data_IF_218986630776
#
_entry.id   IF_218986630776
#
_cell.length_a   1.000
_cell.length_b   1.000
_cell.length_c   1.000
_cell.angle_alpha   90.00
_cell.angle_beta   90.00
_cell.angle_gamma   90.00
#
_symmetry.space_group_name_H-M   'P 1'
#
loop_
_entity.id
_entity.type
_entity.pdbx_description
1 polymer ?
#
# COMPACT_ATOMS: atom_id res chain seq x y z
N UNK A 1 81.52 4.73 21.37
CA UNK A 1 80.81 5.00 20.14
C UNK A 1 79.77 4.10 19.68
N UNK A 2 78.37 4.41 20.03
CA UNK A 2 77.21 3.50 19.12
C UNK A 2 76.79 3.93 17.64
N UNK A 3 77.04 3.00 17.06
CA UNK A 3 76.61 3.56 15.46
C UNK A 3 75.00 2.84 14.94
N UNK A 4 74.12 3.72 15.75
CA UNK A 4 72.79 3.31 15.38
C UNK A 4 72.71 3.43 14.33
N UNK A 5 72.06 2.80 13.69
CA UNK A 5 71.52 1.90 11.77
C UNK A 5 70.15 2.28 11.96
N UNK A 6 69.48 2.96 11.82
CA UNK A 6 68.34 2.86 11.77
C UNK A 6 67.82 2.87 10.31
N UNK A 7 67.49 1.60 9.87
CA UNK A 7 66.86 0.88 8.60
C UNK A 7 65.45 1.49 8.32
N UNK A 8 65.30 2.77 8.02
CA UNK A 8 63.74 2.65 7.31
C UNK A 8 63.48 2.05 6.20
N UNK A 9 62.76 1.70 6.05
CA UNK A 9 62.18 0.84 4.81
C UNK A 9 60.89 1.24 4.41
N UNK A 10 61.22 2.56 3.53
CA UNK A 10 59.90 3.01 2.73
C UNK A 10 59.46 2.22 1.55
N UNK A 11 58.40 2.12 2.01
CA UNK A 11 57.51 0.81 0.83
C UNK A 11 56.68 2.05 0.11
N UNK A 12 57.18 2.03 -0.92
CA UNK A 12 56.52 2.90 -2.34
C UNK A 12 55.79 1.95 -2.56
N UNK A 13 53.97 2.10 -2.42
CA UNK A 13 53.56 1.36 -2.43
C UNK A 13 52.61 2.31 -4.07
N UNK A 14 53.19 1.95 -4.91
CA UNK A 14 52.54 2.18 -6.43
C UNK A 14 50.89 1.60 -6.24
N UNK A 15 49.92 2.87 -5.69
CA UNK A 15 48.45 1.71 -5.78
C UNK A 15 48.03 2.15 -7.03
N UNK A 16 47.64 1.08 -7.66
CA UNK A 16 47.01 1.05 -8.85
C UNK A 16 45.95 1.65 -8.95
N UNK A 17 45.77 2.77 -9.55
CA UNK A 17 44.26 3.37 -9.64
C UNK A 17 43.01 2.45 -10.43
N UNK A 18 42.40 1.72 -9.62
CA UNK A 18 41.45 0.76 -10.72
C UNK A 18 40.39 2.55 -10.86
N UNK A 19 40.58 3.02 -12.00
CA UNK A 19 39.42 3.72 -12.38
C UNK A 19 38.09 2.20 -12.90
N UNK A 20 37.25 2.68 -11.56
CA UNK A 20 36.24 2.47 -11.74
C UNK A 20 34.93 2.74 -12.58
N UNK A 21 34.87 2.55 -13.78
CA UNK A 21 33.73 3.21 -14.59
C UNK A 21 32.68 2.44 -13.93
N UNK A 22 32.90 1.41 -13.59
CA UNK A 22 31.31 0.84 -12.82
C UNK A 22 30.56 1.74 -11.64
N UNK A 23 31.58 2.14 -11.40
CA UNK A 23 30.88 3.19 -9.98
C UNK A 23 30.32 4.09 -10.04
N UNK A 24 31.13 5.03 -11.34
CA UNK A 24 30.43 6.40 -11.40
C UNK A 24 29.06 5.88 -12.17
N UNK A 25 28.86 5.34 -13.62
CA UNK A 25 27.22 4.79 -13.94
C UNK A 25 26.44 4.36 -12.98
N UNK A 26 26.94 3.67 -11.82
CA UNK A 26 26.02 2.87 -10.67
C UNK A 26 25.49 4.31 -9.64
N UNK A 27 26.21 4.78 -9.71
CA UNK A 27 26.19 6.43 -8.95
C UNK A 27 25.11 7.08 -9.91
N UNK A 28 24.96 7.29 -10.85
CA UNK A 28 24.12 8.32 -11.61
C UNK A 28 22.61 7.73 -11.84
N UNK A 29 22.83 6.45 -11.95
CA UNK A 29 21.41 5.14 -12.02
C UNK A 29 21.19 5.59 -10.42
N UNK A 30 21.79 5.69 -9.69
CA UNK A 30 21.33 5.67 -7.96
C UNK A 30 20.52 7.08 -8.22
N UNK A 31 21.35 8.09 -8.41
CA UNK A 31 21.15 9.04 -8.63
C UNK A 31 19.15 10.06 -9.04
N UNK A 32 19.39 8.99 -10.16
CA UNK A 32 18.30 8.99 -11.15
C UNK A 32 17.12 8.94 -10.44
N UNK A 33 17.39 7.64 -9.71
CA UNK A 33 16.71 6.46 -9.23
C UNK A 33 16.11 7.31 -7.53
N UNK A 34 16.73 7.85 -6.97
CA UNK A 34 16.75 8.76 -5.94
C UNK A 34 15.91 10.02 -6.56
N UNK A 35 16.22 10.97 -7.21
CA UNK A 35 15.04 11.91 -7.74
C UNK A 35 13.93 11.42 -8.03
N UNK A 36 13.64 10.23 -8.84
CA UNK A 36 12.03 9.51 -9.01
C UNK A 36 11.33 8.83 -8.32
N UNK A 37 12.02 8.21 -7.01
CA UNK A 37 11.55 8.58 -5.39
C UNK A 37 11.25 9.88 -5.10
N UNK A 38 12.20 10.34 -4.75
CA UNK A 38 11.89 11.50 -4.28
C UNK A 38 10.91 12.08 -4.35
N UNK A 39 11.00 12.70 -5.86
CA UNK A 39 9.93 13.07 -6.55
C UNK A 39 8.30 12.61 -6.60
N UNK A 40 8.38 11.17 -6.53
CA UNK A 40 7.30 10.48 -6.28
C UNK A 40 6.72 10.84 -4.86
N UNK A 41 7.34 10.68 -3.97
CA UNK A 41 7.58 10.62 -2.36
C UNK A 41 6.49 11.99 -2.08
N UNK A 42 6.88 13.12 -3.07
CA UNK A 42 6.70 14.88 -2.92
C UNK A 42 5.22 14.64 -3.20
N UNK A 43 4.99 14.02 -4.24
CA UNK A 43 3.70 13.66 -4.90
C UNK A 43 2.54 13.30 -3.90
N UNK A 44 3.20 11.99 -3.33
CA UNK A 44 1.93 11.21 -2.85
C UNK A 44 2.13 12.11 -1.18
N UNK A 45 2.66 12.33 -0.66
CA UNK A 45 2.61 13.41 0.48
C UNK A 45 1.67 14.64 0.50
N UNK A 46 1.61 15.34 -0.55
CA UNK A 46 0.95 16.25 -0.87
C UNK A 46 -0.77 15.65 -1.45
N UNK A 47 -0.72 14.89 -2.36
CA UNK A 47 -2.19 14.18 -2.60
C UNK A 47 -2.32 14.18 -1.17
N UNK A 48 -1.81 13.59 -0.24
CA UNK A 48 -2.17 12.81 1.01
C UNK A 48 -3.19 14.34 2.04
N UNK A 49 -2.22 15.06 1.99
CA UNK A 49 -2.36 16.28 2.53
C UNK A 49 -3.79 16.74 2.33
N UNK A 50 -4.22 17.07 1.30
CA UNK A 50 -5.54 17.68 0.33
C UNK A 50 -6.22 16.63 0.61
N UNK A 51 -6.16 15.43 0.52
CA UNK A 51 -7.33 14.41 1.09
C UNK A 51 -7.32 14.52 2.06
N UNK A 52 -6.57 14.48 3.60
CA UNK A 52 -7.30 14.35 4.83
C UNK A 52 -7.66 15.90 4.97
N UNK A 53 -7.28 17.34 4.51
CA UNK A 53 -7.64 18.31 4.47
C UNK A 53 -9.22 18.63 3.97
N UNK A 54 -9.13 17.98 2.72
CA UNK A 54 -10.84 17.55 2.12
C UNK A 54 -11.87 16.73 3.01
N UNK A 55 -11.59 15.62 3.84
CA UNK A 55 -11.91 14.84 4.85
C UNK A 55 -12.53 15.39 5.85
N UNK A 56 -11.74 16.26 6.67
CA UNK A 56 -11.74 17.23 7.69
C UNK A 56 -12.67 18.13 7.71
N UNK A 57 -12.64 19.09 6.52
CA UNK A 57 -13.72 19.85 6.40
C UNK A 57 -14.90 18.92 6.42
N UNK A 58 -14.86 18.45 5.26
CA UNK A 58 -16.34 17.75 5.19
C UNK A 58 -17.13 17.04 6.57
N UNK A 59 -16.20 16.33 7.35
CA UNK A 59 -16.41 15.62 8.74
C UNK A 59 -16.92 16.78 9.72
N UNK A 60 -16.30 17.71 9.51
CA UNK A 60 -16.39 18.77 10.62
C UNK A 60 -17.70 19.32 9.89
N UNK A 61 -17.90 19.78 8.59
CA UNK A 61 -19.84 20.31 7.87
C UNK A 61 -20.62 19.44 8.19
N UNK A 62 -20.08 18.07 8.71
CA UNK A 62 -21.40 17.02 8.79
C UNK A 62 -21.45 16.68 9.92
N UNK A 63 -20.69 17.63 11.07
CA UNK A 63 -21.00 17.47 12.40
C UNK A 63 -20.44 16.42 13.30
N UNK A 64 -19.05 15.50 12.91
CA UNK A 64 -18.78 14.36 13.01
C UNK A 64 -18.26 15.00 14.27
N UNK A 65 -17.80 13.93 15.63
CA UNK A 65 -16.93 14.27 16.41
C UNK A 65 -15.50 14.01 16.49
N UNK A 66 -15.13 13.48 15.45
CA UNK A 66 -13.72 13.21 15.27
C UNK A 66 -13.14 13.87 14.09
N UNK A 67 -13.54 14.66 13.57
CA UNK A 67 -12.77 14.86 12.23
C UNK A 67 -11.42 14.67 11.86
N UNK A 68 -10.79 14.70 12.96
CA UNK A 68 -9.25 14.49 13.18
C UNK A 68 -8.81 13.39 12.58
N UNK A 69 -9.15 12.45 12.44
CA UNK A 69 -9.06 10.79 12.11
C UNK A 69 -8.70 11.25 10.53
N UNK A 70 -8.72 11.55 9.90
CA UNK A 70 -8.59 12.22 8.74
C UNK A 70 -7.07 12.33 8.09
N UNK A 71 -6.29 12.45 9.24
CA UNK A 71 -4.92 12.82 9.18
C UNK A 71 -4.01 11.30 9.80
N UNK A 72 -4.92 10.36 10.17
CA UNK A 72 -3.71 9.21 10.43
C UNK A 72 -4.48 8.10 9.53
N UNK A 73 -3.79 7.26 9.22
CA UNK A 73 -3.60 6.55 7.75
C UNK A 73 -4.62 5.81 7.78
N UNK A 74 -4.22 4.68 8.90
CA UNK A 74 -5.72 3.29 9.23
C UNK A 74 -7.16 3.81 9.63
N UNK A 75 -6.29 5.25 11.07
CA UNK A 75 -7.91 6.26 11.65
C UNK A 75 -8.71 6.64 10.12
N UNK A 76 -7.82 6.96 9.14
CA UNK A 76 -8.75 7.83 7.78
C UNK A 76 -9.82 6.94 7.08
N UNK A 77 -9.31 5.67 6.42
CA UNK A 77 -9.77 4.15 6.00
C UNK A 77 -11.52 4.55 6.88
N UNK A 78 -11.37 4.12 8.24
CA UNK A 78 -12.56 4.39 9.35
C UNK A 78 -13.43 5.41 9.05
N UNK A 79 -12.59 6.70 9.25
CA UNK A 79 -13.33 8.01 8.76
C UNK A 79 -13.71 8.44 7.51
N UNK A 80 -13.46 7.75 6.82
CA UNK A 80 -13.80 7.60 5.29
C UNK A 80 -15.46 6.99 5.26
N UNK A 81 -15.27 5.37 5.72
CA UNK A 81 -16.35 4.79 5.62
C UNK A 81 -17.56 5.19 6.81
N UNK A 82 -17.15 6.47 7.42
CA UNK A 82 -17.51 6.84 8.94
C UNK A 82 -18.70 7.76 8.08
N UNK A 83 -17.93 8.30 7.43
CA UNK A 83 -18.41 9.95 6.57
C UNK A 83 -19.51 8.95 5.67
N UNK A 84 -19.75 7.94 4.86
CA UNK A 84 -20.37 7.50 4.48
C UNK A 84 -21.57 7.13 5.00
N UNK A 85 -21.70 7.06 6.16
CA UNK A 85 -22.91 6.13 6.69
C UNK A 85 -23.49 4.67 6.33
N UNK A 86 -24.39 4.44 6.67
CA UNK A 86 -25.15 3.19 6.73
C UNK A 86 -25.19 3.18 5.18
N UNK A 87 -24.84 2.09 4.53
CA UNK A 87 -25.13 1.64 3.12
C UNK A 87 -25.94 0.78 2.85
N UNK A 88 -27.37 1.22 2.85
CA UNK A 88 -28.80 0.90 1.66
C UNK A 88 -28.47 -0.19 1.10
N UNK A 89 -27.93 -1.44 0.78
CA UNK A 89 -28.11 -1.82 -0.89
C UNK A 89 -29.49 -2.60 -0.53
N UNK A 90 -30.37 -1.96 -1.08
CA UNK A 90 -32.04 -3.00 -1.70
C UNK A 90 -32.45 -3.61 -0.34
N UNK A 91 -32.12 -4.96 -0.14
CA UNK A 91 -32.53 -5.40 0.91
C UNK A 91 -31.52 -5.91 2.33
N UNK A 92 -30.49 -5.54 2.53
CA UNK A 92 -29.18 -5.36 3.19
C UNK A 92 -28.54 -3.94 3.23
N UNK A 93 -28.38 -3.98 4.56
CA UNK A 93 -27.89 -3.06 5.29
C UNK A 93 -26.33 -3.06 5.81
N UNK A 94 -25.12 -2.23 4.76
CA UNK A 94 -24.23 -2.68 5.46
C UNK A 94 -24.17 -1.60 6.73
N UNK A 95 -23.97 -2.15 8.34
CA UNK A 95 -24.05 -1.13 9.06
C UNK A 95 -22.28 -1.00 9.27
N UNK A 96 -21.92 0.57 9.00
CA UNK A 96 -21.13 0.75 9.80
C UNK A 96 -19.80 0.12 8.57
N UNK A 97 -20.04 0.49 7.19
CA UNK A 97 -18.91 0.43 6.38
C UNK A 97 -17.29 0.93 6.50
N UNK A 98 -17.60 2.23 7.62
CA UNK A 98 -16.14 2.21 8.10
C UNK A 98 -15.50 1.54 9.37
N UNK A 99 -16.23 0.62 10.15
CA UNK A 99 -14.96 -0.17 10.51
C UNK A 99 -14.56 -1.74 9.49
N UNK A 100 -15.68 -2.41 8.43
CA UNK A 100 -15.15 -2.89 7.24
C UNK A 100 -14.02 -2.58 6.43
N UNK A 101 -14.09 -1.40 6.07
CA UNK A 101 -12.82 -0.74 5.39
C UNK A 101 -11.77 -1.05 6.18
N UNK A 102 -11.93 -0.67 7.65
CA UNK A 102 -10.84 -1.27 8.68
C UNK A 102 -9.82 -2.86 8.59
N UNK A 103 -11.07 -3.25 8.93
CA UNK A 103 -10.98 -4.55 9.16
C UNK A 103 -10.49 -5.49 8.31
N UNK A 104 -10.96 -5.58 7.08
CA UNK A 104 -10.82 -6.60 5.82
C UNK A 104 -9.57 -6.60 5.71
N UNK A 105 -8.38 -5.50 5.80
CA UNK A 105 -7.18 -5.36 5.49
C UNK A 105 -6.45 -6.33 6.32
N UNK A 106 -6.98 -6.07 7.66
CA UNK A 106 -6.31 -6.74 8.83
C UNK A 106 -6.49 -8.11 8.46
N UNK A 107 -7.77 -8.64 8.63
CA UNK A 107 -8.24 -10.21 8.12
C UNK A 107 -7.52 -10.67 7.19
N UNK A 108 -7.11 -9.82 6.13
CA UNK A 108 -6.49 -10.46 4.58
C UNK A 108 -4.87 -10.32 5.53
N UNK A 109 -4.11 -9.48 5.92
CA UNK A 109 -3.12 -9.83 6.26
C UNK A 109 -2.76 -10.78 7.12
N UNK A 110 -3.29 -11.13 8.31
CA UNK A 110 -3.57 -11.92 9.24
C UNK A 110 -3.46 -13.19 8.65
N UNK A 111 -4.59 -13.29 7.61
CA UNK A 111 -4.66 -14.75 7.05
C UNK A 111 -3.72 -15.10 5.97
N UNK A 112 -3.00 -14.09 5.37
CA UNK A 112 -1.99 -14.02 4.21
C UNK A 112 -0.88 -14.59 4.92
N UNK A 113 -0.67 -13.72 6.45
CA UNK A 113 0.46 -13.73 7.06
C UNK A 113 1.03 -15.36 7.42
N UNK A 114 0.03 -16.18 8.02
CA UNK A 114 -0.30 -17.44 8.31
C UNK A 114 -0.22 -18.48 7.17
N UNK A 115 -1.34 -18.16 6.18
CA UNK A 115 -0.51 -19.35 5.08
C UNK A 115 0.84 -19.24 4.61
N UNK A 116 1.48 -17.68 4.22
CA UNK A 116 2.93 -17.85 3.93
C UNK A 116 3.95 -17.99 4.76
N UNK A 117 3.75 -18.24 5.97
CA UNK A 117 4.12 -18.64 7.52
C UNK A 117 3.87 -20.30 7.53
N UNK A 118 3.03 -20.82 6.91
CA UNK A 118 3.07 -22.34 6.86
C UNK A 118 3.82 -23.02 5.72
N UNK A 119 3.33 -22.12 4.26
CA UNK A 119 4.77 -22.30 3.38
C UNK A 119 5.95 -22.22 3.27
N UNK A 120 6.09 -21.13 4.43
CA UNK A 120 7.78 -21.57 4.14
C UNK A 120 8.21 -22.39 4.98
N UNK A 121 7.41 -22.93 6.43
CA UNK A 121 7.69 -23.80 7.10
C UNK A 121 7.87 -25.03 6.16
N UNK A 122 6.98 -25.60 5.42
CA UNK A 122 6.98 -26.40 4.75
C UNK A 122 7.68 -26.88 3.65
N UNK A 123 8.25 -25.36 2.95
CA UNK A 123 8.65 -25.51 1.77
C UNK A 123 10.32 -25.96 2.53
N UNK A 124 11.10 -25.09 3.53
CA UNK A 124 12.19 -25.67 4.61
C UNK A 124 12.72 -27.07 4.96
N UNK A 125 11.69 -27.42 5.03
CA UNK A 125 11.50 -28.95 5.93
C UNK A 125 11.45 -29.85 4.63
N UNK A 126 10.50 -29.53 3.58
CA UNK A 126 10.57 -30.35 2.20
C UNK A 126 12.04 -30.37 1.50
N UNK A 127 12.57 -29.16 1.43
CA UNK A 127 14.45 -29.06 1.31
C UNK A 127 15.24 -29.49 1.99
N UNK A 128 15.06 -29.42 3.60
CA UNK A 128 15.73 -30.27 4.12
C UNK A 128 15.89 -31.23 3.77
N UNK A 129 14.31 -32.10 3.74
CA UNK A 129 14.53 -33.59 3.53
C UNK A 129 14.92 -34.08 2.03
N UNK A 130 14.54 -33.50 0.94
CA UNK A 130 15.94 -33.72 -0.17
C UNK A 130 16.74 -33.75 0.05
N UNK A 131 17.27 -32.78 0.39
CA UNK A 131 18.96 -33.00 0.64
C UNK A 131 19.29 -33.92 1.74
N UNK A 132 18.41 -34.17 2.88
CA UNK A 132 18.85 -35.60 3.77
C UNK A 132 18.73 -37.26 2.70
N UNK A 133 17.66 -37.25 1.90
CA UNK A 133 17.25 -38.21 0.87
C UNK A 133 18.10 -38.32 -0.32
N UNK A 134 19.04 -37.15 -0.69
CA UNK A 134 19.62 -37.30 -1.81
C UNK A 134 18.40 -37.75 -3.28
N UNK A 135 17.30 -36.65 -3.23
CA UNK A 135 16.14 -37.35 -3.85
C UNK A 135 16.05 -36.17 -5.08
N UNK A 136 16.54 -36.26 -6.30
CA UNK A 136 16.23 -35.03 -7.14
C UNK A 136 14.24 -35.04 -7.81
N UNK A 137 13.60 -36.55 -7.02
CA UNK A 137 11.98 -36.61 -7.15
C UNK A 137 11.71 -35.39 -5.47
N UNK A 138 12.06 -35.25 -4.49
CA UNK A 138 11.45 -34.88 -3.37
C UNK A 138 11.68 -33.22 -3.42
N UNK A 139 13.14 -32.54 -4.24
CA UNK A 139 13.47 -31.47 -4.68
C UNK A 139 12.41 -31.04 -5.19
N UNK A 140 11.80 -31.90 -6.86
CA UNK A 140 10.75 -31.24 -7.84
C UNK A 140 9.69 -31.26 -6.94
N UNK A 141 9.03 -32.33 -5.83
CA UNK A 141 7.83 -32.40 -5.49
C UNK A 141 7.80 -31.14 -4.76
N UNK A 142 8.81 -30.48 -3.89
CA UNK A 142 8.69 -29.08 -3.23
C UNK A 142 8.74 -27.99 -4.21
N UNK A 143 9.43 -27.91 -5.19
CA UNK A 143 9.13 -26.92 -5.61
C UNK A 143 7.82 -26.76 -6.58
N UNK A 144 7.28 -27.98 -6.82
CA UNK A 144 6.01 -27.97 -7.27
C UNK A 144 4.72 -27.52 -6.18
N UNK A 145 4.95 -28.13 -5.68
CA UNK A 145 4.11 -27.56 -4.28
C UNK A 145 4.02 -26.12 -3.95
N UNK A 146 5.37 -25.60 -3.80
CA UNK A 146 5.71 -23.96 -3.39
C UNK A 146 4.79 -22.96 -4.56
N UNK A 147 5.26 -23.60 -6.06
CA UNK A 147 4.17 -23.17 -7.51
C UNK A 147 2.90 -23.38 -7.31
N UNK A 148 2.49 -24.25 -6.78
CA UNK A 148 0.73 -24.28 -6.77
C UNK A 148 0.56 -23.37 -5.63
N UNK A 149 0.71 -23.58 -4.64
CA UNK A 149 0.27 -22.49 -3.31
C UNK A 149 0.35 -21.24 -3.83
N UNK A 150 1.90 -20.86 -4.24
CA UNK A 150 1.98 -19.50 -4.38
C UNK A 150 0.51 -18.82 -6.06
N UNK A 151 0.62 -19.89 -6.74
CA UNK A 151 -0.36 -19.56 -7.61
C UNK A 151 -2.04 -19.50 -6.88
N UNK A 152 -2.29 -20.03 -5.82
CA UNK A 152 -3.42 -19.86 -5.40
C UNK A 152 -3.37 -19.39 -4.33
N UNK A 153 -2.46 -18.59 -3.83
CA UNK A 153 -2.57 -17.21 -2.90
C UNK A 153 -2.53 -16.04 -4.24
N UNK A 154 -1.92 -15.79 -5.14
CA UNK A 154 -2.11 -14.91 -6.15
C UNK A 154 -4.00 -14.67 -6.60
N UNK A 155 -4.63 -16.32 -6.79
CA UNK A 155 -6.08 -16.10 -6.92
C UNK A 155 -6.84 -15.49 -5.42
N UNK A 156 -6.43 -16.05 -4.43
CA UNK A 156 -6.99 -15.64 -3.40
C UNK A 156 -6.71 -13.60 -3.18
N UNK A 157 -5.46 -13.66 -3.43
CA UNK A 157 -5.71 -12.11 -3.77
C UNK A 157 -6.32 -11.18 -4.41
N UNK A 158 -6.10 -11.56 -5.87
CA UNK A 158 -7.18 -10.95 -6.40
C UNK A 158 -8.43 -11.17 -6.14
N UNK A 159 -8.91 -12.16 -5.76
CA UNK A 159 -10.71 -12.04 -5.20
C UNK A 159 -10.50 -10.99 -4.02
N UNK A 160 -10.10 -10.88 -3.21
CA UNK A 160 -9.72 -9.91 -1.70
C UNK A 160 -9.84 -8.72 -2.31
N UNK A 161 -8.78 -8.12 -2.98
CA UNK A 161 -8.51 -6.80 -3.67
C UNK A 161 -9.91 -6.39 -4.76
N UNK A 162 -10.53 -7.22 -5.71
CA UNK A 162 -11.92 -6.92 -6.44
C UNK A 162 -12.75 -7.03 -5.19
N UNK A 163 -13.44 -7.24 -4.38
CA UNK A 163 -14.12 -7.32 -2.87
C UNK A 163 -14.04 -5.54 -2.16
N UNK A 164 -12.38 -5.70 -1.85
CA UNK A 164 -12.18 -4.50 -1.39
C UNK A 164 -12.50 -3.24 -2.38
N UNK A 165 -11.99 -3.28 -3.57
CA UNK A 165 -12.65 -1.96 -4.62
C UNK A 165 -13.90 -1.41 -4.50
N UNK A 166 -14.60 -2.73 -4.82
CA UNK A 166 -16.24 -3.06 -4.94
C UNK A 166 -16.88 -2.16 -3.21
N UNK A 167 -16.16 -2.40 -2.13
CA UNK A 167 -16.35 -1.89 -0.86
C UNK A 167 -16.29 -0.34 -0.96
N UNK A 168 -15.24 0.27 -1.36
CA UNK A 168 -14.34 1.77 -1.51
C UNK A 168 -15.28 2.27 -2.34
N UNK A 169 -15.68 1.83 -3.53
CA UNK A 169 -16.47 2.63 -4.84
C UNK A 169 -17.88 2.70 -3.80
N UNK A 170 -18.55 2.02 -3.56
CA UNK A 170 -19.62 2.06 -2.47
C UNK A 170 -19.56 3.10 -1.57
N UNK A 171 -18.39 2.86 -1.02
CA UNK A 171 -18.36 4.41 0.43
C UNK A 171 -18.22 5.48 -0.06
N UNK A 172 -17.50 5.61 -1.67
CA UNK A 172 -17.13 6.92 -1.65
C UNK A 172 -18.44 7.49 -2.79
N UNK A 173 -19.03 6.65 -3.62
CA UNK A 173 -20.36 6.54 -3.86
C UNK A 173 -21.74 7.28 -3.14
N UNK A 174 -21.42 6.84 -1.50
CA UNK A 174 -22.67 7.21 -0.75
C UNK A 174 -22.04 8.97 -0.17
N UNK A 175 -20.51 9.20 -0.13
CA UNK A 175 -19.74 10.67 0.49
C UNK A 175 -20.17 11.59 -0.44
N UNK A 176 -20.21 11.16 -2.15
CA UNK A 176 -20.63 11.87 -3.10
C UNK A 176 -21.33 12.05 -3.46
N UNK A 177 -22.73 11.19 -3.35
CA UNK A 177 -24.36 11.34 -3.19
C UNK A 177 -24.89 12.85 -2.37
N UNK A 178 -23.97 12.70 -1.36
CA UNK A 178 -24.18 14.09 -0.28
C UNK A 178 -23.83 15.20 -1.11
N UNK A 179 -23.00 15.38 -2.14
CA UNK A 179 -22.66 16.55 -3.07
C UNK A 179 -23.35 16.90 -4.15
N UNK A 180 -23.69 15.62 -5.03
CA UNK A 180 -24.00 15.91 -6.25
C UNK A 180 -25.49 15.08 -6.92
N UNK A 181 -25.85 14.92 -7.81
CA UNK A 181 -26.90 13.89 -8.67
C UNK A 181 -26.51 12.27 -8.33
N UNK A 182 -27.49 11.75 -8.31
CA UNK A 182 -26.80 10.48 -7.98
C UNK A 182 -26.33 8.96 -9.33
N UNK A 183 -26.74 9.80 -10.14
CA UNK A 183 -25.63 9.35 -11.81
C UNK A 183 -24.46 10.22 -11.65
N UNK A 184 -24.24 11.04 -11.04
CA UNK A 184 -22.93 11.48 -10.88
C UNK A 184 -21.70 11.32 -9.79
N UNK A 185 -22.68 11.20 -8.63
CA UNK A 185 -22.11 9.93 -7.72
C UNK A 185 -20.89 9.04 -7.75
N UNK A 186 -22.18 8.39 -9.21
CA UNK A 186 -21.42 7.02 -9.50
C UNK A 186 -20.17 7.11 -9.88
N UNK A 187 -20.12 7.94 -11.16
CA UNK A 187 -19.09 8.47 -11.77
C UNK A 187 -17.58 8.94 -11.17
N UNK A 188 -18.07 9.62 -10.31
CA UNK A 188 -17.06 10.23 -9.31
C UNK A 188 -16.57 9.06 -8.55
N UNK A 189 -17.05 8.16 -8.19
CA UNK A 189 -16.57 6.90 -7.38
C UNK A 189 -15.93 6.32 -8.19
N UNK A 190 -16.19 5.87 -9.17
CA UNK A 190 -15.63 4.68 -10.13
C UNK A 190 -14.12 5.66 -10.69
N UNK A 191 -13.82 7.09 -10.94
CA UNK A 191 -13.06 7.71 -11.28
C UNK A 191 -12.26 7.60 -10.13
N UNK A 192 -12.82 7.80 -8.75
CA UNK A 192 -11.99 8.09 -7.42
C UNK A 192 -10.57 6.31 -7.38
N UNK A 193 -11.35 5.34 -7.97
CA UNK A 193 -11.10 4.14 -7.59
C UNK A 193 -9.97 3.91 -8.66
N UNK A 194 -9.86 4.28 -10.00
CA UNK A 194 -9.55 4.10 -11.26
C UNK A 194 -8.15 4.83 -11.36
N UNK A 195 -8.61 6.39 -10.71
CA UNK A 195 -7.32 7.05 -11.09
C UNK A 195 -7.03 7.49 -9.51
N UNK A 196 -5.44 7.06 -9.73
CA UNK A 196 -4.64 7.94 -8.11
C UNK A 196 -4.84 9.07 -8.17
N UNK A 197 -4.33 9.62 -6.85
CA UNK A 197 -4.99 10.68 -6.51
C UNK A 197 -6.17 11.64 -7.05
N UNK A 198 -7.26 11.54 -8.20
CA UNK A 198 -8.44 11.98 -8.05
C UNK A 198 -9.26 11.76 -6.86
N UNK A 199 -9.44 11.08 -5.73
CA UNK A 199 -10.26 10.88 -5.10
C UNK A 199 -9.86 12.44 -4.12
N UNK A 200 -8.50 12.40 -4.09
CA UNK A 200 -8.01 12.89 -3.08
C UNK A 200 -8.27 14.81 -3.61
N UNK A 201 -8.14 14.56 -5.16
CA UNK A 201 -8.55 16.30 -5.57
C UNK A 201 -9.89 16.29 -5.66
N UNK A 202 -10.76 15.40 -5.34
CA UNK A 202 -12.71 15.48 -5.71
C UNK A 202 -12.44 15.84 -3.91
N UNK A 203 -12.26 15.05 -2.94
CA UNK A 203 -12.92 15.66 -1.72
C UNK A 203 -12.52 16.84 -1.32
N UNK A 204 -11.06 17.65 -1.71
CA UNK A 204 -10.28 18.73 -1.20
C UNK A 204 -11.84 19.77 -2.69
N UNK A 205 -11.81 19.39 -3.48
CA UNK A 205 -12.71 20.42 -4.26
C UNK A 205 -14.56 20.62 -4.05
N UNK A 206 -14.94 19.27 -3.29
CA UNK A 206 -16.31 19.34 -3.11
C UNK A 206 -16.47 19.53 -1.14
N UNK A 207 -15.40 19.88 -0.82
CA UNK A 207 -15.31 19.79 0.65
C UNK A 207 -15.99 21.26 0.78
N UNK A 208 -16.25 22.42 0.15
CA UNK A 208 -16.91 23.34 -0.08
C UNK A 208 -18.44 23.56 -0.80
N UNK A 209 -18.48 22.26 -1.11
CA UNK A 209 -20.40 22.33 -2.05
C UNK A 209 -21.76 22.12 -1.32
N UNK A 210 -22.05 22.50 -1.45
CA UNK A 210 -23.59 22.81 -0.47
C UNK A 210 -24.27 21.21 -0.59
N UNK A 211 -24.76 20.63 0.60
CA UNK A 211 -25.76 19.23 0.82
C UNK A 211 -26.13 19.41 -0.64
N UNK A 212 -26.90 18.10 -0.82
CA UNK A 212 -28.30 18.13 -1.93
C UNK A 212 -28.99 18.28 -0.64
N UNK A 213 -30.12 18.27 -1.10
CA UNK A 213 -31.59 18.22 0.08
C UNK A 213 -32.10 16.85 -0.74
N UNK A 214 -32.17 16.09 -1.58
CA UNK A 214 -32.16 14.68 -1.84
C UNK A 214 -31.87 13.40 -1.27
N UNK A 215 -30.88 13.78 -0.37
CA UNK A 215 -30.12 13.32 0.43
C UNK A 215 -30.06 12.23 1.40
N UNK A 216 -31.57 12.96 2.27
CA UNK A 216 -32.14 12.87 3.24
C UNK A 216 -33.34 11.80 3.26
#
# INVERSE_FOLDING_TARGET
MDFGYNYSYDYDYNVPVYSDSGSEVLSVLIGIYLIILGGALLIMLVGYIFHSIGMYTIGKRMGKAHPWMAFVPFARDYFQGELAGPIRLKNKEIRNPGIWNLVLPIIFSAVTGVLTTVMIVGTVMGLLASETMWSAGALAGTLMSLIMFYLALIVFSVVYSAVYMVLKILINRQIFAAFTTDNMAVVHAVLSSVVPLYEAFCTFVFRNKEFNETAV
#
